data_IF_545386249162
#
_entry.id   IF_545386249162
#
_cell.length_a   1.000
_cell.length_b   1.000
_cell.length_c   1.000
_cell.angle_alpha   90.00
_cell.angle_beta   90.00
_cell.angle_gamma   90.00
#
_symmetry.space_group_name_H-M   'P 1'
#
loop_
_entity.id
_entity.type
_entity.pdbx_description
1 polymer ?
#
# COMPACT_ATOMS: atom_id res chain seq x y z
N UNK A 1 9.32 1.70 -17.89
CA UNK A 1 9.35 0.79 -16.86
C UNK A 1 8.26 1.32 -16.27
N UNK A 2 7.26 0.75 -15.67
CA UNK A 2 5.87 1.10 -15.38
C UNK A 2 6.23 1.43 -13.99
N UNK A 3 5.68 2.96 -13.44
CA UNK A 3 5.85 2.72 -11.75
C UNK A 3 4.27 2.77 -11.08
N UNK A 4 4.21 1.98 -9.63
CA UNK A 4 2.42 2.01 -9.32
C UNK A 4 2.65 3.45 -8.78
N UNK A 5 3.72 4.55 -8.66
CA UNK A 5 3.55 5.70 -7.85
C UNK A 5 4.63 6.46 -8.17
N UNK A 6 4.66 7.80 -8.65
CA UNK A 6 5.83 8.56 -9.16
C UNK A 6 5.23 9.82 -8.25
N UNK A 7 6.51 10.36 -7.31
CA UNK A 7 6.10 11.33 -6.38
C UNK A 7 7.58 12.21 -6.87
N UNK A 8 6.91 13.59 -6.54
CA UNK A 8 7.37 15.10 -6.36
C UNK A 8 7.96 15.16 -5.19
N UNK A 9 8.90 15.22 -4.62
CA UNK A 9 9.71 15.34 -3.21
C UNK A 9 10.22 16.18 -2.85
N UNK A 10 9.89 17.13 -1.90
CA UNK A 10 11.31 18.04 -1.33
C UNK A 10 11.39 17.67 0.21
N UNK A 11 12.48 18.40 0.94
CA UNK A 11 12.87 18.70 2.16
C UNK A 11 11.82 19.84 2.91
N UNK A 12 11.32 19.68 3.38
CA UNK A 12 10.25 20.50 3.95
C UNK A 12 11.22 21.82 5.08
N UNK A 13 12.25 20.98 5.27
CA UNK A 13 13.64 22.05 6.59
C UNK A 13 14.58 22.80 5.59
N UNK A 14 14.51 22.51 4.67
CA UNK A 14 15.50 22.79 2.95
C UNK A 14 14.55 23.18 2.08
N UNK A 15 13.84 24.30 1.77
CA UNK A 15 13.11 24.23 0.62
C UNK A 15 13.54 24.98 -0.69
N UNK A 16 15.44 25.32 0.12
CA UNK A 16 15.96 25.94 -1.24
C UNK A 16 16.94 24.99 -2.17
N UNK A 17 17.10 23.47 -1.49
CA UNK A 17 17.55 22.25 -2.13
C UNK A 17 16.94 21.73 -3.65
N UNK A 18 15.67 22.34 -3.35
CA UNK A 18 14.51 22.26 -4.57
C UNK A 18 13.52 20.56 -4.22
N UNK A 19 13.71 20.26 -5.42
CA UNK A 19 12.73 18.94 -5.47
C UNK A 19 13.22 18.02 -6.05
N UNK A 20 13.11 16.60 -6.24
CA UNK A 20 12.94 15.43 -6.68
C UNK A 20 11.93 14.51 -7.16
N UNK A 21 12.12 14.13 -8.14
CA UNK A 21 10.68 12.77 -8.55
C UNK A 21 11.77 11.53 -8.46
N UNK A 22 11.14 11.03 -7.68
CA UNK A 22 11.48 9.59 -7.70
C UNK A 22 10.15 8.45 -8.11
N UNK A 23 10.55 7.53 -8.88
CA UNK A 23 9.40 6.79 -9.55
C UNK A 23 9.02 5.21 -8.09
N UNK A 24 8.57 4.85 -7.77
CA UNK A 24 8.42 3.69 -6.49
C UNK A 24 6.97 2.44 -7.29
N UNK A 25 7.60 1.12 -7.09
CA UNK A 25 8.63 0.82 -5.79
C UNK A 25 9.69 1.16 -6.66
N UNK A 26 10.77 1.40 -5.63
CA UNK A 26 12.55 2.27 -6.35
C UNK A 26 13.01 0.70 -7.02
N UNK A 27 13.42 0.79 -8.43
CA UNK A 27 14.08 0.53 -9.49
C UNK A 27 15.57 -0.43 -8.58
N UNK A 28 15.81 -1.26 -8.08
CA UNK A 28 17.24 -2.00 -7.65
C UNK A 28 18.20 -1.71 -8.42
N UNK A 29 18.01 -1.29 -9.69
CA UNK A 29 19.55 -0.92 -10.54
C UNK A 29 19.19 0.53 -10.69
N UNK A 30 18.45 1.21 -10.15
CA UNK A 30 18.74 2.63 -10.37
C UNK A 30 19.20 3.29 -8.64
N UNK A 31 19.05 2.71 -7.39
CA UNK A 31 18.82 2.26 -6.05
C UNK A 31 20.43 4.01 -5.55
N UNK A 32 20.87 3.39 -6.36
CA UNK A 32 22.62 4.47 -6.20
C UNK A 32 21.83 5.58 -6.27
N UNK A 33 21.58 5.44 -7.85
CA UNK A 33 21.02 7.04 -8.41
C UNK A 33 20.09 7.93 -7.85
N UNK A 34 18.89 7.41 -7.28
CA UNK A 34 17.69 7.89 -6.06
C UNK A 34 18.43 8.61 -5.05
N UNK A 35 19.75 7.33 -4.51
CA UNK A 35 19.97 8.11 -3.09
C UNK A 35 20.53 9.36 -3.45
N UNK A 36 21.54 9.67 -4.53
CA UNK A 36 22.26 10.64 -4.98
C UNK A 36 21.19 11.71 -4.85
N UNK A 37 20.00 11.66 -5.33
CA UNK A 37 19.28 12.54 -5.68
C UNK A 37 18.34 12.71 -4.62
N UNK A 38 18.70 12.19 -3.40
CA UNK A 38 17.95 12.49 -1.83
C UNK A 38 18.83 13.20 -1.07
N UNK A 39 20.00 12.79 -1.60
CA UNK A 39 21.36 13.61 -0.67
C UNK A 39 21.31 14.71 -1.27
N UNK A 40 21.07 15.12 -2.78
CA UNK A 40 21.00 16.14 -3.09
C UNK A 40 20.30 17.55 -2.35
N UNK A 41 18.73 16.69 -1.66
CA UNK A 41 18.26 17.67 -1.25
C UNK A 41 18.22 17.33 0.11
N UNK A 42 19.81 16.75 0.56
CA UNK A 42 19.57 16.63 2.33
C UNK A 42 18.66 15.55 3.22
N UNK A 43 18.28 14.79 2.29
CA UNK A 43 17.10 13.42 2.73
C UNK A 43 18.21 11.85 2.66
N UNK A 44 19.00 11.99 1.83
CA UNK A 44 20.07 10.74 1.82
C UNK A 44 20.43 9.82 3.02
N UNK A 45 20.90 10.43 3.99
CA UNK A 45 21.31 9.73 4.92
C UNK A 45 20.63 10.41 6.16
N UNK A 46 19.51 10.53 6.78
CA UNK A 46 18.63 10.65 7.22
C UNK A 46 17.95 9.71 8.34
N UNK A 47 18.01 8.95 9.12
CA UNK A 47 17.49 7.59 10.02
C UNK A 47 15.86 8.33 9.79
N UNK A 48 15.41 9.48 9.45
CA UNK A 48 14.26 9.79 9.43
C UNK A 48 14.20 10.39 8.12
N UNK A 49 13.81 9.69 6.91
CA UNK A 49 13.77 10.49 5.49
C UNK A 49 12.28 10.70 4.94
N UNK A 50 11.47 11.79 6.40
CA UNK A 50 10.37 12.26 5.98
C UNK A 50 10.79 13.77 5.50
N UNK A 51 9.83 13.46 4.18
CA UNK A 51 9.97 14.51 2.81
C UNK A 51 8.56 15.12 2.52
N UNK A 52 8.68 16.29 2.05
CA UNK A 52 6.66 17.11 1.57
C UNK A 52 7.04 16.10 0.22
N UNK A 53 5.18 15.74 0.28
CA UNK A 53 5.11 15.68 -1.08
C UNK A 53 4.66 16.37 -1.89
N UNK A 54 5.34 16.95 -3.07
CA UNK A 54 4.66 18.10 -3.82
C UNK A 54 3.31 17.78 -4.67
N UNK A 55 3.81 16.61 -5.40
CA UNK A 55 2.77 16.13 -6.49
C UNK A 55 3.02 14.59 -6.75
N UNK A 56 1.88 14.13 -6.96
CA UNK A 56 1.73 12.61 -6.66
C UNK A 56 1.09 12.01 -7.90
N UNK A 57 1.50 11.20 -8.70
CA UNK A 57 1.34 10.41 -10.11
C UNK A 57 1.03 8.93 -9.54
N UNK A 58 0.04 7.95 -9.68
CA UNK A 58 -0.48 6.97 -9.73
C UNK A 58 -1.73 6.49 -10.29
N UNK A 59 -1.39 4.97 -10.96
CA UNK A 59 -2.44 4.53 -10.88
C UNK A 59 -3.85 4.42 -10.11
N UNK A 60 -3.47 4.22 -8.73
CA UNK A 60 -4.60 4.45 -7.61
C UNK A 60 -4.64 5.53 -7.04
N UNK A 61 -5.47 6.33 -8.18
CA UNK A 61 -6.37 7.93 -8.17
C UNK A 61 -6.24 8.17 -6.05
N UNK A 62 -6.24 7.24 -5.66
CA UNK A 62 -6.59 7.52 -4.37
C UNK A 62 -5.56 7.98 -3.72
N UNK A 63 -4.88 7.79 -4.00
CA UNK A 63 -3.10 7.87 -3.30
C UNK A 63 -3.04 9.65 -4.18
N UNK A 64 -4.04 10.08 -4.32
CA UNK A 64 -3.99 11.63 -4.27
C UNK A 64 -4.16 12.48 -3.02
N UNK A 65 -4.47 12.11 -2.08
CA UNK A 65 -4.67 12.35 -0.99
C UNK A 65 -3.17 12.43 0.01
N UNK A 66 -2.33 11.81 -0.59
CA UNK A 66 -1.07 12.34 -0.02
C UNK A 66 -0.57 13.27 -0.40
N UNK A 67 -0.83 13.83 -1.54
CA UNK A 67 -0.40 15.30 -1.88
C UNK A 67 -0.49 16.30 -0.78
N UNK A 68 0.55 17.01 -0.34
CA UNK A 68 0.99 18.30 0.41
C UNK A 68 1.26 17.41 2.23
N UNK A 69 1.17 16.57 2.24
CA UNK A 69 1.67 15.38 3.03
C UNK A 69 3.40 15.08 3.33
N UNK A 70 3.46 15.12 4.63
CA UNK A 70 4.61 14.53 4.82
C UNK A 70 4.98 13.30 4.89
N UNK A 71 5.46 12.31 4.06
CA UNK A 71 5.65 11.16 4.40
C UNK A 71 7.06 10.26 4.73
N UNK A 72 7.39 9.38 4.80
CA UNK A 72 8.91 8.45 5.01
C UNK A 72 9.06 7.99 3.67
N UNK A 73 10.34 7.81 3.19
CA UNK A 73 10.27 7.74 1.52
C UNK A 73 10.29 5.97 1.75
N UNK A 74 10.52 5.29 2.76
CA UNK A 74 10.72 3.92 3.10
C UNK A 74 9.09 3.44 2.91
N UNK A 75 8.42 4.37 3.38
CA UNK A 75 6.97 3.84 3.24
C UNK A 75 6.49 4.15 2.21
N UNK A 76 6.68 4.86 1.32
CA UNK A 76 6.56 4.97 -0.05
C UNK A 76 6.55 3.69 -0.39
N UNK A 77 7.77 3.77 -0.97
CA UNK A 77 8.36 2.25 -1.58
C UNK A 77 7.57 1.22 -1.14
N UNK A 78 7.21 0.72 0.08
CA UNK A 78 7.14 -0.39 0.76
C UNK A 78 5.20 -0.34 0.28
N UNK A 79 4.76 0.66 0.35
CA UNK A 79 3.07 0.72 -0.20
C UNK A 79 2.98 0.47 -1.50
N UNK A 80 4.06 0.97 -2.57
CA UNK A 80 3.93 0.47 -3.58
C UNK A 80 4.56 -0.97 -4.30
N UNK A 81 5.65 -1.49 -3.52
CA UNK A 81 5.57 -2.85 -3.36
C UNK A 81 4.26 -3.35 -3.33
N UNK A 82 3.62 -3.54 -2.03
CA UNK A 82 2.42 -4.19 -1.58
C UNK A 82 1.22 -3.95 -2.85
N UNK A 83 1.51 -2.82 -3.41
CA UNK A 83 -0.09 -2.43 -4.72
C UNK A 83 0.45 -2.60 -5.99
N UNK A 84 2.06 -2.87 -6.29
CA UNK A 84 1.77 -3.50 -7.73
C UNK A 84 1.77 -5.04 -7.43
N UNK A 85 1.92 -6.12 -6.86
CA UNK A 85 1.32 -7.62 -6.71
C UNK A 85 -0.38 -7.47 -6.84
N UNK A 86 -1.21 -6.30 -6.58
CA UNK A 86 -2.47 -6.30 -6.98
C UNK A 86 -3.27 -6.67 -8.09
N UNK A 87 -4.20 -7.49 -7.95
CA UNK A 87 -5.12 -7.97 -9.56
C UNK A 87 -6.01 -7.02 -9.55
N UNK A 88 -6.75 -6.78 -10.52
CA UNK A 88 -7.62 -5.80 -10.54
C UNK A 88 -8.63 -5.65 -9.53
N UNK A 89 -8.89 -7.12 -8.87
CA UNK A 89 -10.40 -6.82 -8.08
C UNK A 89 -9.62 -6.20 -6.77
N UNK A 90 -8.40 -6.26 -6.45
CA UNK A 90 -7.69 -6.02 -5.15
C UNK A 90 -7.73 -4.62 -4.83
N UNK A 91 -6.62 -3.94 -6.79
CA UNK A 91 -7.14 -2.75 -6.70
C UNK A 91 -8.69 -1.82 -6.63
N UNK A 92 -9.57 -2.41 -7.39
CA UNK A 92 -10.74 -1.51 -6.95
C UNK A 92 -11.38 -1.92 -5.78
N UNK A 93 -10.73 -3.14 -4.24
CA UNK A 93 -11.53 -3.40 -3.18
C UNK A 93 -10.60 -1.76 -2.08
N UNK A 94 -9.33 -1.95 -2.48
CA UNK A 94 -8.39 -1.06 -2.28
C UNK A 94 -8.64 0.41 -2.47
N UNK A 95 -8.97 1.00 -3.17
CA UNK A 95 -9.43 2.16 -3.16
C UNK A 95 -10.74 2.55 -2.98
N UNK A 96 -11.37 1.80 -3.38
CA UNK A 96 -13.23 2.08 -2.10
C UNK A 96 -13.01 1.92 -1.41
N UNK A 97 -12.38 1.18 -0.61
CA UNK A 97 -12.45 1.07 0.64
C UNK A 97 -11.24 2.57 1.71
N UNK A 98 -10.07 2.75 0.92
CA UNK A 98 -9.70 3.73 1.30
C UNK A 98 -10.45 5.26 0.89
N UNK A 99 -11.10 4.94 0.11
CA UNK A 99 -12.00 6.44 -0.24
C UNK A 99 -12.81 6.39 0.97
N UNK A 100 -13.94 5.43 1.37
CA UNK A 100 -14.87 5.52 1.75
C UNK A 100 -14.09 5.60 3.20
N UNK A 101 -13.45 5.32 3.82
CA UNK A 101 -12.55 5.59 4.95
C UNK A 101 -12.00 6.95 5.42
N UNK A 102 -11.94 7.58 4.31
CA UNK A 102 -11.12 8.72 4.05
C UNK A 102 -9.73 9.23 4.24
N UNK A 103 -8.77 7.87 3.73
CA UNK A 103 -7.61 7.89 4.47
C UNK A 103 -6.30 8.62 3.58
N UNK A 104 -5.91 9.44 4.52
CA UNK A 104 -4.59 10.34 4.22
C UNK A 104 -3.25 10.21 3.95
N UNK A 105 -3.09 9.10 5.32
CA UNK A 105 -2.09 8.88 5.94
C UNK A 105 -1.28 7.43 5.20
N UNK A 106 0.26 7.43 4.50
CA UNK A 106 0.89 6.78 4.08
C UNK A 106 0.58 5.24 5.01
N UNK A 107 0.45 5.42 6.61
CA UNK A 107 0.94 4.01 7.53
C UNK A 107 -0.88 3.45 6.98
N UNK A 108 -1.83 3.91 7.03
CA UNK A 108 -2.99 3.71 7.43
C UNK A 108 -3.81 3.33 5.30
N UNK A 109 -3.11 4.02 4.66
CA UNK A 109 -2.91 2.97 2.84
C UNK A 109 -2.23 1.84 3.01
N UNK A 110 -0.71 1.57 3.99
CA UNK A 110 -0.28 -0.06 4.02
C UNK A 110 -1.25 -0.72 4.51
N UNK A 111 -1.82 -0.25 5.92
CA UNK A 111 -2.51 -0.74 6.77
C UNK A 111 -3.46 -1.43 5.85
N UNK A 112 -4.16 -0.72 4.69
CA UNK A 112 -5.68 -0.89 4.45
C UNK A 112 -5.25 -2.01 3.12
N UNK A 113 -4.06 -2.16 2.83
CA UNK A 113 -3.48 -3.21 1.57
C UNK A 113 -3.96 -4.40 2.42
N UNK A 114 -3.61 -5.18 3.64
CA UNK A 114 -3.86 -6.35 4.26
C UNK A 114 -4.97 -7.12 4.74
N UNK A 115 -6.26 -5.96 4.59
CA UNK A 115 -7.06 -6.47 4.98
C UNK A 115 -8.69 -5.42 3.88
N UNK A 116 -8.24 -5.19 3.12
CA UNK A 116 -9.45 -4.48 1.74
C UNK A 116 -10.21 -5.47 1.00
N UNK A 117 -9.45 -7.20 0.83
CA UNK A 117 -10.48 -7.86 0.62
C UNK A 117 -11.16 -8.68 1.37
N UNK A 118 -11.73 -7.96 2.95
CA UNK A 118 -12.88 -7.96 3.78
C UNK A 118 -13.88 -7.56 3.46
N UNK A 119 -13.71 -6.17 2.48
CA UNK A 119 -14.99 -5.76 2.01
C UNK A 119 -15.83 -6.45 0.54
N UNK A 120 -16.82 -6.42 -0.10
CA UNK A 120 -16.97 -6.84 -1.31
C UNK A 120 -17.36 -5.33 -1.89
N UNK A 121 -16.54 -5.24 -3.22
CA UNK A 121 -16.99 -4.46 -3.72
C UNK A 121 -17.47 -4.55 -5.28
N UNK A 122 -18.92 -4.22 -5.54
CA UNK A 122 -19.08 -4.53 -6.77
C UNK A 122 -19.18 -3.09 -7.93
N UNK A 123 -18.25 -3.79 -8.72
CA UNK A 123 -17.98 -2.50 -10.09
C UNK A 123 -18.85 -2.91 -11.20
N UNK A 124 -19.71 -4.42 -11.39
CA UNK A 124 -20.32 -4.20 -12.84
C UNK A 124 -21.44 -5.24 -11.69
N UNK A 125 -22.62 -4.55 -12.18
CA UNK A 125 -23.87 -5.27 -11.26
C UNK A 125 -24.39 -6.51 -12.44
N UNK A 126 -24.09 -6.61 -13.81
CA UNK A 126 -24.52 -7.23 -14.99
C UNK A 126 -24.21 -8.89 -14.48
N UNK A 127 -23.26 -9.33 -13.19
CA UNK A 127 -22.55 -10.71 -12.88
C UNK A 127 -23.15 -10.85 -11.77
N UNK A 128 -24.47 -11.14 -11.19
CA UNK A 128 -24.34 -11.15 -9.84
C UNK A 128 -23.61 -12.57 -9.32
N UNK A 129 -24.05 -13.61 -9.95
CA UNK A 129 -23.18 -14.91 -10.19
C UNK A 129 -21.86 -15.12 -9.36
N UNK A 130 -20.95 -14.32 -10.03
CA UNK A 130 -19.37 -14.06 -9.51
C UNK A 130 -19.79 -12.94 -8.49
N UNK A 131 -20.13 -12.01 -8.06
CA UNK A 131 -20.43 -10.95 -7.03
C UNK A 131 -21.04 -12.02 -5.68
N UNK A 132 -21.87 -12.73 -5.98
CA UNK A 132 -22.06 -13.21 -4.72
C UNK A 132 -21.40 -14.39 -4.32
N UNK A 133 -20.94 -15.02 -5.35
CA UNK A 133 -19.70 -16.28 -4.70
C UNK A 133 -18.32 -14.93 -4.76
N UNK A 134 -18.02 -14.15 -5.14
CA UNK A 134 -17.04 -13.39 -4.59
C UNK A 134 -17.05 -13.12 -2.41
N UNK A 135 -18.78 -12.36 -2.41
CA UNK A 135 -18.72 -12.17 -1.34
C UNK A 135 -18.68 -13.48 -0.49
N UNK A 136 -19.30 -14.56 -1.10
CA UNK A 136 -19.11 -15.35 0.30
C UNK A 136 -17.42 -15.91 0.84
N UNK A 137 -16.56 -15.78 -0.41
CA UNK A 137 -15.23 -15.68 -0.27
C UNK A 137 -14.91 -15.05 0.66
N UNK A 138 -14.82 -13.28 0.55
CA UNK A 138 -14.68 -12.75 1.30
C UNK A 138 -15.09 -13.08 2.87
N UNK A 139 -16.39 -13.62 3.00
CA UNK A 139 -16.89 -13.90 4.49
C UNK A 139 -15.84 -14.84 4.98
N UNK A 140 -16.01 -15.55 4.55
CA UNK A 140 -14.58 -17.31 4.77
C UNK A 140 -13.36 -16.81 4.41
N UNK A 141 -13.20 -15.25 4.77
CA UNK A 141 -11.21 -15.00 4.63
C UNK A 141 -10.41 -15.88 3.27
N UNK A 142 -10.93 -15.47 2.29
CA UNK A 142 -11.13 -15.54 1.00
C UNK A 142 -10.66 -16.38 0.33
N UNK A 143 -10.88 -18.02 1.48
CA UNK A 143 -10.57 -19.51 0.81
C UNK A 143 -11.91 -20.73 1.35
N UNK A 144 -12.11 -20.86 0.47
CA UNK A 144 -13.34 -21.74 0.50
C UNK A 144 -13.17 -22.96 -0.31
N UNK A 145 -13.63 -24.11 0.03
CA UNK A 145 -13.69 -25.35 -0.95
C UNK A 145 -14.10 -24.80 -2.24
N UNK A 146 -13.66 -25.51 -3.40
CA UNK A 146 -14.42 -25.43 -5.06
C UNK A 146 -15.83 -26.07 -4.54
N UNK A 147 -16.39 -27.26 -4.39
CA UNK A 147 -17.25 -27.88 -3.62
C UNK A 147 -18.09 -26.57 -3.36
N UNK A 148 -18.18 -25.97 -2.24
CA UNK A 148 -18.79 -24.94 -1.73
C UNK A 148 -19.37 -24.16 -2.49
N UNK A 149 -18.24 -23.14 -4.09
CA UNK A 149 -18.51 -22.73 -4.52
C UNK A 149 -19.74 -23.01 -5.63
N UNK A 150 -19.79 -24.20 -5.94
CA UNK A 150 -19.81 -25.04 -7.07
C UNK A 150 -21.31 -25.24 -6.86
N UNK A 151 -21.79 -25.37 -5.27
CA UNK A 151 -22.83 -25.88 -5.08
C UNK A 151 -23.62 -23.84 -4.57
N UNK A 152 -22.94 -23.13 -4.40
CA UNK A 152 -23.62 -21.56 -4.22
C UNK A 152 -24.53 -21.17 -4.88
N UNK A 153 -25.64 -20.58 -4.71
CA UNK A 153 -26.40 -19.89 -5.58
C UNK A 153 -25.78 -18.26 -5.65
N UNK A 154 -24.94 -17.91 -6.16
CA UNK A 154 -24.25 -16.96 -5.99
C UNK A 154 -25.05 -15.69 -6.63
N UNK A 155 -25.78 -15.55 -7.47
CA UNK A 155 -26.81 -14.26 -7.83
C UNK A 155 -28.19 -14.80 -6.39
N UNK A 156 -28.71 -15.22 -5.83
CA UNK A 156 -28.84 -15.20 -4.82
C UNK A 156 -28.41 -14.61 -3.10
N UNK A 157 -27.47 -15.42 -3.33
CA UNK A 157 -26.46 -14.23 -1.80
C UNK A 157 -26.01 -13.42 -2.73
N UNK A 158 -25.80 -12.73 -4.04
CA UNK A 158 -25.40 -11.42 -3.99
C UNK A 158 -27.27 -10.19 -4.13
N UNK A 159 -27.99 -10.92 -4.30
CA UNK A 159 -29.28 -10.54 -4.13
C UNK A 159 -29.28 -10.09 -2.72
N UNK A 160 -28.83 -11.30 -1.70
CA UNK A 160 -29.13 -11.03 -0.09
C UNK A 160 -28.04 -9.62 0.29
N UNK A 161 -27.06 -9.68 0.07
CA UNK A 161 -26.07 -8.85 0.32
C UNK A 161 -26.70 -7.32 -0.18
N UNK A 162 -27.17 -7.04 -1.53
CA UNK A 162 -27.58 -6.06 -1.85
C UNK A 162 -29.04 -5.37 -1.08
N UNK A 163 -30.35 -6.54 -0.98
CA UNK A 163 -31.00 -5.99 -0.15
C UNK A 163 -30.82 -5.82 0.98
N UNK A 164 -29.91 -6.34 1.80
CA UNK A 164 -29.11 -6.04 3.10
C UNK A 164 -29.05 -4.35 3.29
N UNK A 165 -28.71 -3.74 2.72
CA UNK A 165 -28.91 -2.31 2.58
C UNK A 165 -26.81 -1.89 3.09
N UNK A 166 -26.65 -0.73 3.45
CA UNK A 166 -25.59 -0.53 3.88
C UNK A 166 -24.31 -0.05 2.96
N UNK A 167 -24.65 -0.24 1.87
CA UNK A 167 -23.71 -0.05 0.54
C UNK A 167 -23.13 1.75 0.67
N UNK A 168 -22.30 1.83 0.36
CA UNK A 168 -21.48 3.41 0.04
C UNK A 168 -20.95 2.99 -1.45
N UNK A 169 -21.47 4.26 -1.83
CA UNK A 169 -21.18 4.25 -3.46
C UNK A 169 -19.79 5.22 -3.41
N UNK A 170 -19.11 4.58 -4.05
CA UNK A 170 -17.55 5.14 -4.22
C UNK A 170 -17.40 5.64 -5.68
N UNK A 171 -16.68 6.48 -6.02
CA UNK A 171 -16.01 6.39 -7.58
C UNK A 171 -15.36 4.93 -8.34
N UNK A 172 -14.83 4.06 -7.36
CA UNK A 172 -14.48 2.87 -7.68
C UNK A 172 -15.17 1.78 -7.42
N UNK A 173 -16.44 1.74 -7.11
CA UNK A 173 -17.49 0.87 -6.91
C UNK A 173 -18.05 1.08 -5.53
N UNK A 174 -19.60 0.49 -5.49
CA UNK A 174 -20.25 0.00 -4.59
C UNK A 174 -19.93 -0.74 -3.56
N UNK A 175 -19.34 -0.24 -2.31
CA UNK A 175 -18.85 -0.96 -1.00
C UNK A 175 -20.05 -1.66 -0.51
N UNK A 176 -19.81 -2.40 0.05
CA UNK A 176 -20.41 -3.23 0.81
C UNK A 176 -19.80 -3.80 1.93
N UNK A 177 -19.43 -3.56 3.54
CA UNK A 177 -18.74 -3.84 4.73
C UNK A 177 -19.10 -4.37 5.44
N UNK A 178 -19.13 -5.44 5.87
CA UNK A 178 -19.51 -6.25 7.53
C UNK A 178 -19.06 -5.78 8.68
N UNK A 179 -18.87 -3.88 8.46
CA UNK A 179 -18.24 -3.23 10.07
C UNK A 179 -16.71 -3.09 9.63
N UNK A 180 -16.04 -3.65 8.92
CA UNK A 180 -14.87 -3.95 8.36
C UNK A 180 -13.99 -2.60 9.20
N UNK A 181 -13.45 -2.97 10.57
CA UNK A 181 -11.99 -1.56 11.28
C UNK A 181 -10.95 -1.91 10.13
N UNK A 182 -9.65 -0.95 9.84
CA UNK A 182 -8.87 -0.66 9.45
C UNK A 182 -8.14 -1.63 10.21
N UNK A 183 -7.05 -2.75 9.47
CA UNK A 183 -6.09 -3.66 10.45
C UNK A 183 -5.19 -3.16 10.92
N UNK A 184 -4.45 -2.70 11.98
CA UNK A 184 -3.20 -2.50 12.64
C UNK A 184 -1.83 -3.18 12.27
N UNK A 185 -1.96 -3.55 11.10
CA UNK A 185 -0.96 -5.04 10.78
C UNK A 185 0.57 -4.51 10.61
N UNK A 186 0.62 -3.50 10.14
CA UNK A 186 1.87 -2.52 9.96
C UNK A 186 2.02 -1.14 11.56
N UNK A 187 2.78 -0.93 12.05
CA UNK A 187 3.14 -0.69 12.85
C UNK A 187 4.36 0.97 12.84
N UNK A 188 4.47 0.90 11.73
CA UNK A 188 5.45 2.06 10.82
C UNK A 188 7.08 2.13 11.05
N UNK A 189 7.43 0.75 11.75
CA UNK A 189 8.51 0.62 12.28
C UNK A 189 9.47 -0.64 11.37
N UNK A 190 8.81 -1.30 10.81
CA UNK A 190 8.93 -2.82 10.37
C UNK A 190 8.58 -3.40 9.09
N UNK A 191 9.48 -3.44 8.42
CA UNK A 191 9.20 -3.47 6.94
C UNK A 191 9.89 -5.60 6.96
N UNK A 192 8.76 -6.17 5.79
CA UNK A 192 8.91 -7.23 6.27
C UNK A 192 10.32 -7.83 5.22
N UNK A 193 11.26 -7.83 5.61
CA UNK A 193 12.53 -8.55 4.55
C UNK A 193 12.42 -9.15 3.17
N UNK A 194 11.14 -10.14 3.26
CA UNK A 194 11.48 -10.46 1.54
C UNK A 194 11.10 -9.60 0.50
N UNK A 195 10.32 -8.75 0.86
CA UNK A 195 10.03 -6.97 0.43
C UNK A 195 11.37 -6.40 -0.35
N UNK A 196 12.64 -6.58 0.28
CA UNK A 196 13.60 -5.90 -0.05
C UNK A 196 14.39 -6.62 -0.22
N UNK A 197 15.50 -6.69 -2.14
CA UNK A 197 16.37 -7.46 -1.95
C UNK A 197 17.47 -7.60 -0.99
N UNK A 198 18.41 -8.46 -0.66
CA UNK A 198 19.22 -8.65 0.35
C UNK A 198 20.16 -7.31 0.64
N UNK A 199 20.26 -6.49 -0.79
CA UNK A 199 21.45 -5.29 -0.56
C UNK A 199 21.02 -4.65 0.32
N UNK A 200 19.41 -4.20 0.62
CA UNK A 200 19.02 -2.92 1.09
C UNK A 200 19.67 -3.41 2.96
N UNK A 201 19.00 -4.49 3.68
CA UNK A 201 19.10 -4.81 4.81
C UNK A 201 20.54 -4.94 5.27
N UNK A 202 21.53 -5.20 4.36
CA UNK A 202 22.76 -5.97 4.36
C UNK A 202 23.49 -4.46 5.31
N UNK A 203 23.05 -3.01 4.91
CA UNK A 203 23.82 -1.91 5.41
C UNK A 203 23.44 -1.47 6.91
N UNK A 204 21.96 -1.86 7.23
CA UNK A 204 21.56 -1.53 8.56
C UNK A 204 22.14 -2.65 9.60
N UNK A 205 22.67 -4.15 9.14
CA UNK A 205 22.58 -4.73 10.24
C UNK A 205 24.17 -5.25 10.71
N UNK A 206 25.28 -4.79 10.35
CA UNK A 206 26.76 -4.52 10.35
C UNK A 206 26.59 -3.89 11.66
N UNK A 207 26.93 -4.88 12.80
CA UNK A 207 27.22 -4.16 14.22
C UNK A 207 28.20 -4.09 13.92
N UNK A 208 28.86 -3.05 14.35
CA UNK A 208 30.40 -1.91 14.17
C UNK A 208 31.26 -3.26 15.45
N UNK A 209 31.90 -4.61 14.94
CA UNK A 209 32.86 -5.11 15.55
C UNK A 209 33.36 -4.29 16.02
N UNK A 210 33.64 -3.50 17.78
CA UNK A 210 34.46 -3.41 18.04
C UNK A 210 35.42 -3.85 18.18
N UNK A 211 36.79 -3.44 17.71
CA UNK A 211 38.21 -3.49 18.10
C UNK A 211 38.34 -3.76 19.32
N UNK A 212 38.12 -5.30 19.70
CA UNK A 212 38.81 -5.55 20.86
C UNK A 212 40.46 -5.54 20.95
N UNK A 213 41.21 -4.17 21.53
CA UNK A 213 42.72 -4.14 21.60
C UNK A 213 42.68 -4.85 22.95
N UNK A 214 43.27 -6.13 21.99
CA UNK A 214 44.05 -7.11 23.30
C UNK A 214 44.91 -6.80 23.76
N UNK A 215 45.11 -5.68 25.03
CA UNK A 215 46.05 -5.97 25.65
C UNK A 215 46.69 -7.20 26.17
N UNK A 216 47.88 -8.03 25.65
CA UNK A 216 48.38 -8.78 26.81
C UNK A 216 49.58 -8.26 27.51
N UNK A 217 50.07 -8.84 28.13
CA UNK A 217 50.81 -8.35 29.60
C UNK A 217 52.35 -8.86 29.45
#
# INVERSE_FOLDING_TARGET
MSYVIKAVLSNPRHPEYGQVTIPFPIPVDQYDQIIEMLQGIDLGFSVNRDCAVDEIDSRYSVLGAVQGTLVNIDQLDYLAKRLDGFCTGEASQFQAMAHKLELTDVQDFINMTFCCQQATVITDFSDLETVGQRHFMNLNGGSVRMEELENLDGAETAFLLIDGGGETVTPYGVVYDNGMKLDQAYNGHQFPAYLYDHRLLVLEITPKRGLAEGKNP
#
